data_IF_726409651164
#
_entry.id   IF_726409651164
#
_cell.length_a   1.000
_cell.length_b   1.000
_cell.length_c   1.000
_cell.angle_alpha   90.00
_cell.angle_beta   90.00
_cell.angle_gamma   90.00
#
_symmetry.space_group_name_H-M   'P 1'
#
loop_
_entity.id
_entity.type
_entity.pdbx_description
1 polymer ?
#
# COMPACT_ATOMS: atom_id res chain seq x y z
N UNK A 1 53.37 34.57 -62.50
CA UNK A 1 53.04 35.44 -62.77
C UNK A 1 51.88 36.12 -61.82
N UNK A 2 51.71 36.92 -60.95
CA UNK A 2 50.76 37.74 -60.82
C UNK A 2 49.07 37.36 -60.72
N UNK A 3 48.19 37.14 -59.52
CA UNK A 3 48.18 38.57 -58.35
C UNK A 3 46.31 37.38 -57.95
N UNK A 4 46.63 36.82 -56.37
CA UNK A 4 46.30 37.84 -55.21
C UNK A 4 45.07 38.74 -55.53
N UNK A 5 43.69 38.88 -55.25
CA UNK A 5 43.03 39.44 -54.81
C UNK A 5 42.38 38.90 -53.19
N UNK A 6 42.60 39.79 -52.24
CA UNK A 6 42.41 40.17 -50.85
C UNK A 6 40.99 41.27 -50.90
N UNK A 7 39.60 40.58 -50.19
CA UNK A 7 39.06 42.08 -49.93
C UNK A 7 38.96 41.93 -48.48
N UNK A 8 39.03 42.86 -47.63
CA UNK A 8 39.34 43.29 -46.32
C UNK A 8 37.66 43.32 -45.93
N UNK A 9 37.77 43.05 -44.41
CA UNK A 9 36.38 43.39 -43.58
C UNK A 9 35.84 44.42 -43.43
N UNK A 10 34.72 44.89 -42.74
CA UNK A 10 34.63 45.00 -41.37
C UNK A 10 34.22 44.44 -40.28
N UNK A 11 34.62 44.68 -39.25
CA UNK A 11 34.23 44.29 -38.03
C UNK A 11 32.76 45.26 -37.51
N UNK A 12 31.88 44.79 -37.48
CA UNK A 12 30.91 45.05 -36.10
C UNK A 12 30.47 43.26 -36.06
N UNK A 13 30.69 43.23 -34.37
CA UNK A 13 30.11 44.02 -33.21
C UNK A 13 28.76 43.81 -32.92
N UNK A 14 29.05 42.21 -31.84
CA UNK A 14 27.97 42.12 -30.87
C UNK A 14 28.85 40.91 -30.30
N UNK A 15 28.61 41.24 -28.96
CA UNK A 15 29.18 40.59 -28.13
C UNK A 15 27.91 39.67 -27.60
N UNK A 16 27.72 38.54 -27.94
CA UNK A 16 26.50 37.43 -27.47
C UNK A 16 27.35 37.39 -26.81
N UNK A 17 27.38 37.52 -25.03
CA UNK A 17 27.74 36.59 -23.95
C UNK A 17 26.67 35.70 -24.06
N UNK A 18 27.00 34.28 -24.72
CA UNK A 18 26.96 33.19 -23.97
C UNK A 18 26.85 33.37 -22.28
N UNK A 19 25.67 33.42 -21.85
CA UNK A 19 25.71 33.30 -20.56
C UNK A 19 25.02 32.10 -21.16
N UNK A 20 26.86 31.14 -20.61
CA UNK A 20 26.55 29.58 -19.62
C UNK A 20 25.92 30.33 -18.29
N UNK A 21 24.54 29.90 -18.30
CA UNK A 21 23.39 29.83 -16.84
C UNK A 21 24.34 28.40 -16.79
N UNK A 22 25.05 28.25 -15.42
CA UNK A 22 25.12 27.60 -14.20
C UNK A 22 23.95 26.91 -14.31
N UNK A 23 23.60 25.64 -14.76
CA UNK A 23 22.42 25.25 -14.26
C UNK A 23 22.71 24.73 -12.55
N UNK A 24 22.10 25.48 -11.68
CA UNK A 24 22.81 25.09 -10.09
C UNK A 24 22.08 24.12 -9.95
N UNK A 25 22.85 22.97 -10.13
CA UNK A 25 22.88 21.45 -9.77
C UNK A 25 22.49 21.79 -8.16
N UNK A 26 21.14 21.17 -8.04
CA UNK A 26 21.12 21.08 -6.70
C UNK A 26 21.43 20.17 -5.74
N UNK A 27 22.77 20.01 -5.50
CA UNK A 27 23.93 19.20 -5.21
C UNK A 27 23.03 18.15 -4.06
N UNK A 28 22.29 18.99 -3.41
CA UNK A 28 21.38 18.34 -1.74
C UNK A 28 19.98 17.53 -2.29
N UNK A 29 19.32 17.09 -3.44
CA UNK A 29 18.76 16.23 -3.62
C UNK A 29 18.96 14.74 -3.90
N UNK A 30 18.92 14.07 -3.20
CA UNK A 30 19.44 12.59 -2.99
C UNK A 30 18.53 11.52 -3.92
N UNK A 31 19.84 10.98 -4.57
CA UNK A 31 18.99 10.08 -5.45
C UNK A 31 19.00 8.64 -5.39
N UNK A 32 19.02 8.58 -4.05
CA UNK A 32 19.41 7.18 -3.54
C UNK A 32 19.95 6.75 -2.83
N UNK A 33 21.08 5.32 -2.31
CA UNK A 33 21.97 5.33 -1.51
C UNK A 33 22.58 5.71 -1.46
N UNK A 34 23.13 7.00 -0.52
CA UNK A 34 24.53 7.93 -0.62
C UNK A 34 25.58 7.00 -0.35
N UNK A 35 26.93 7.68 -0.68
CA UNK A 35 28.84 6.55 -0.73
C UNK A 35 28.73 6.12 0.52
N UNK A 36 27.88 7.19 1.61
CA UNK A 36 28.22 6.61 3.16
C UNK A 36 27.08 5.60 3.14
N UNK A 37 25.94 5.46 3.00
CA UNK A 37 24.73 4.80 3.01
C UNK A 37 25.00 3.33 2.15
N UNK A 38 26.16 3.07 1.06
CA UNK A 38 26.09 1.95 0.04
C UNK A 38 27.72 1.81 1.32
N UNK A 39 28.36 2.38 1.55
CA UNK A 39 29.29 1.35 2.70
C UNK A 39 28.98 1.25 3.92
N UNK A 40 28.00 1.69 4.48
CA UNK A 40 27.03 1.46 5.54
C UNK A 40 26.75 -0.11 5.45
N UNK A 41 25.85 -0.20 3.93
CA UNK A 41 25.00 -1.20 3.86
C UNK A 41 26.35 -2.23 3.54
N UNK A 42 27.60 -2.29 2.96
CA UNK A 42 28.26 -3.34 2.84
C UNK A 42 28.79 -3.85 3.89
N UNK A 43 29.07 -3.13 5.40
CA UNK A 43 29.23 -4.04 6.57
C UNK A 43 28.40 -4.50 7.20
N UNK A 44 27.27 -4.20 6.94
CA UNK A 44 25.74 -4.88 8.05
C UNK A 44 25.48 -6.22 7.57
N UNK A 45 25.06 -7.08 8.15
CA UNK A 45 24.78 -8.01 7.81
C UNK A 45 23.01 -7.99 7.32
N UNK A 46 22.92 -8.66 6.19
CA UNK A 46 21.33 -8.34 5.46
C UNK A 46 20.97 -9.77 5.45
N UNK A 47 19.63 -9.45 5.95
CA UNK A 47 18.76 -10.27 6.37
C UNK A 47 16.97 -9.68 5.18
N UNK A 48 16.72 -10.60 4.40
CA UNK A 48 15.14 -10.00 3.75
C UNK A 48 13.95 -11.19 4.48
N UNK A 49 13.35 -10.49 4.91
CA UNK A 49 12.28 -11.36 5.92
C UNK A 49 11.09 -11.05 4.99
N UNK A 50 9.92 -12.19 5.11
CA UNK A 50 8.97 -11.69 4.60
C UNK A 50 7.71 -11.09 5.49
N UNK A 51 6.70 -10.32 5.40
CA UNK A 51 5.96 -10.18 6.35
C UNK A 51 4.66 -11.13 6.74
N UNK A 52 4.31 -11.69 5.71
CA UNK A 52 3.63 -12.63 5.33
C UNK A 52 4.31 -14.28 4.73
N UNK A 53 3.92 -15.31 4.42
CA UNK A 53 4.05 -16.52 3.70
C UNK A 53 3.37 -16.39 2.53
N UNK A 54 1.90 -15.71 2.42
CA UNK A 54 1.64 -15.64 1.56
C UNK A 54 0.52 -14.49 1.08
N UNK A 55 0.06 -14.12 0.01
CA UNK A 55 -1.12 -12.92 -0.07
C UNK A 55 -1.81 -13.05 0.76
N UNK A 56 -2.12 -11.88 1.44
CA UNK A 56 -3.20 -11.24 2.58
C UNK A 56 -4.02 -10.46 2.34
N UNK A 57 -5.03 -9.91 2.80
CA UNK A 57 -5.44 -8.82 2.82
C UNK A 57 -4.83 -7.85 3.52
N UNK A 58 -4.18 -6.41 3.41
CA UNK A 58 -3.83 -5.43 3.63
C UNK A 58 -4.39 -4.04 3.97
N UNK A 59 -4.42 -3.27 5.03
CA UNK A 59 -4.74 -2.35 5.23
C UNK A 59 -3.53 -0.90 5.04
N UNK A 60 -3.35 -0.30 4.23
CA UNK A 60 -2.64 1.25 4.25
C UNK A 60 -3.03 1.99 4.93
N UNK A 61 -2.80 2.64 6.04
CA UNK A 61 -2.93 3.45 6.48
C UNK A 61 -1.85 4.66 6.70
N UNK A 62 -2.11 5.83 5.46
CA UNK A 62 -1.19 6.61 4.77
C UNK A 62 -1.62 7.84 6.10
N UNK A 63 -1.00 8.23 6.41
CA UNK A 63 -1.05 10.14 6.77
C UNK A 63 -0.17 10.94 5.78
N UNK A 64 -1.26 11.10 4.85
CA UNK A 64 -0.70 11.93 3.77
C UNK A 64 -1.31 13.54 3.90
N UNK A 65 -0.55 14.22 5.04
CA UNK A 65 -0.64 16.14 4.83
C UNK A 65 0.16 16.51 3.49
N UNK A 66 -1.11 16.89 2.39
CA UNK A 66 -0.34 17.22 0.97
C UNK A 66 -1.75 18.13 0.65
N UNK A 67 -1.91 19.13 -0.25
CA UNK A 67 -2.66 20.10 -0.51
C UNK A 67 -3.81 19.54 -1.93
N UNK A 68 -3.31 18.93 -2.49
CA UNK A 68 -3.35 17.35 -3.62
C UNK A 68 -4.69 16.37 -3.34
N UNK A 69 -4.68 16.35 -1.58
CA UNK A 69 -6.16 15.36 -1.10
C UNK A 69 -7.13 16.47 -1.39
N UNK A 70 -7.71 17.26 -2.16
CA UNK A 70 -8.71 18.40 -2.28
C UNK A 70 -9.55 17.38 -3.61
N UNK A 71 -9.37 16.33 -4.07
CA UNK A 71 -10.62 15.59 -4.71
C UNK A 71 -10.66 14.69 -3.98
N UNK A 72 -10.35 13.92 -2.89
CA UNK A 72 -10.27 13.05 -1.67
C UNK A 72 -10.69 13.69 -0.49
N UNK A 73 -12.12 14.35 -0.06
CA UNK A 73 -12.48 14.76 1.56
C UNK A 73 -11.32 15.07 2.14
N UNK A 74 -11.09 16.38 2.54
CA UNK A 74 -10.50 16.86 3.55
C UNK A 74 -11.71 16.85 5.06
N UNK A 75 -10.97 16.68 6.39
CA UNK A 75 -10.35 17.23 7.27
C UNK A 75 -9.82 16.31 7.99
N UNK A 76 -8.46 16.15 8.43
CA UNK A 76 -7.61 15.24 9.59
C UNK A 76 -6.79 14.12 8.83
N UNK A 77 -5.63 14.44 8.04
CA UNK A 77 -5.47 13.92 6.66
C UNK A 77 -4.50 12.02 7.35
N UNK A 78 -5.50 11.42 7.72
CA UNK A 78 -5.61 10.24 7.33
C UNK A 78 -6.43 9.56 5.88
N UNK A 79 -5.33 9.27 4.80
CA UNK A 79 -5.79 9.14 3.68
C UNK A 79 -6.01 7.10 3.88
N UNK A 80 -6.96 6.53 4.26
CA UNK A 80 -7.20 5.43 3.93
C UNK A 80 -7.30 4.61 3.02
N UNK A 81 -6.03 4.04 2.57
CA UNK A 81 -6.12 3.05 1.35
C UNK A 81 -7.11 1.64 1.47
N UNK A 82 -8.63 2.13 0.51
CA UNK A 82 -8.95 0.38 0.66
C UNK A 82 -10.40 0.88 0.73
N UNK A 83 -10.61 1.77 0.85
CA UNK A 83 -12.34 2.27 1.35
C UNK A 83 -12.79 3.69 -0.19
N UNK A 84 -13.70 3.54 -0.45
CA UNK A 84 -14.58 4.33 -1.41
C UNK A 84 -14.43 5.76 -0.45
N UNK A 85 -14.37 6.70 -1.46
CA UNK A 85 -13.92 7.77 -1.09
C UNK A 85 -15.32 8.70 0.05
N UNK A 86 -16.28 8.39 -0.44
CA UNK A 86 -17.61 8.44 0.84
C UNK A 86 -17.28 7.97 1.73
N UNK A 87 -16.93 6.91 1.96
CA UNK A 87 -16.89 6.35 3.22
C UNK A 87 -15.35 6.36 4.07
N UNK A 88 -14.54 6.45 3.19
CA UNK A 88 -13.32 7.10 3.69
C UNK A 88 -13.58 8.43 3.95
N UNK A 89 -13.70 9.50 3.50
CA UNK A 89 -14.44 10.78 4.19
C UNK A 89 -15.16 10.90 5.24
N UNK A 90 -16.03 9.72 5.61
CA UNK A 90 -17.04 9.92 6.61
C UNK A 90 -16.11 9.31 7.98
N UNK A 91 -15.06 7.99 8.03
CA UNK A 91 -14.44 7.77 8.75
C UNK A 91 -13.08 8.49 8.97
N UNK A 92 -12.99 9.27 8.49
CA UNK A 92 -12.16 10.24 8.39
C UNK A 92 -12.62 11.74 9.04
N UNK A 93 -13.67 12.10 8.88
CA UNK A 93 -14.89 12.63 10.19
C UNK A 93 -14.98 11.82 11.21
N UNK A 94 -14.54 10.96 11.74
CA UNK A 94 -15.22 10.35 13.29
C UNK A 94 -13.47 10.88 14.13
N UNK A 95 -12.55 10.10 13.06
CA UNK A 95 -10.98 10.69 13.84
C UNK A 95 -10.59 12.04 14.02
N UNK A 96 -11.54 12.86 13.38
CA UNK A 96 -10.95 14.54 13.68
C UNK A 96 -11.73 14.94 15.19
N UNK A 97 -12.34 14.19 15.74
CA UNK A 97 -12.69 14.75 16.79
C UNK A 97 -11.76 14.33 18.12
N UNK A 98 -10.60 14.66 18.21
CA UNK A 98 -9.82 14.46 19.04
C UNK A 98 -8.77 13.53 19.77
N UNK A 99 -8.03 13.75 20.76
CA UNK A 99 -6.77 12.33 20.34
C UNK A 99 -7.61 11.49 21.49
N UNK A 100 -8.32 11.31 22.11
CA UNK A 100 -8.90 10.35 22.55
C UNK A 100 -9.61 9.72 21.43
N UNK A 101 -10.64 9.87 20.95
CA UNK A 101 -11.41 9.61 19.63
C UNK A 101 -10.32 8.70 18.69
N UNK A 102 -9.36 9.33 18.05
CA UNK A 102 -8.85 8.58 17.46
C UNK A 102 -8.25 7.37 17.74
N UNK A 103 -7.97 6.74 19.04
CA UNK A 103 -7.61 5.47 18.74
C UNK A 103 -8.65 4.80 18.83
N UNK A 104 -10.20 5.20 19.39
CA UNK A 104 -11.33 4.02 19.33
C UNK A 104 -11.54 4.24 17.54
N UNK A 105 -11.42 5.12 16.79
CA UNK A 105 -11.60 5.18 15.77
C UNK A 105 -11.14 4.45 15.19
N UNK A 106 -9.66 4.30 15.03
CA UNK A 106 -8.61 3.29 14.69
C UNK A 106 -9.01 1.70 14.69
N UNK A 107 -9.53 1.72 16.15
CA UNK A 107 -9.89 0.27 16.29
C UNK A 107 -11.19 -0.16 15.57
N UNK A 108 -12.26 0.71 15.57
CA UNK A 108 -13.09 0.54 14.77
C UNK A 108 -13.15 0.06 12.57
N UNK A 109 -12.59 1.06 12.57
CA UNK A 109 -11.84 0.96 10.69
C UNK A 109 -11.34 0.03 10.96
N UNK A 110 -10.20 -0.15 12.11
CA UNK A 110 -9.83 -1.87 11.79
C UNK A 110 -10.80 -3.11 12.15
N UNK A 111 -12.12 -3.05 12.74
CA UNK A 111 -12.90 -3.88 12.48
C UNK A 111 -13.49 -4.33 11.68
N UNK A 112 -13.71 -2.75 11.24
CA UNK A 112 -14.93 -2.91 9.70
C UNK A 112 -14.48 -3.08 8.41
N UNK A 113 -13.17 -2.99 8.85
CA UNK A 113 -11.91 -3.37 7.65
C UNK A 113 -11.87 -4.78 7.69
N UNK A 114 -11.40 -5.52 8.44
CA UNK A 114 -11.19 -6.65 8.50
C UNK A 114 -12.04 -7.92 8.64
N UNK A 115 -14.05 -7.49 8.90
CA UNK A 115 -14.94 -7.84 8.20
C UNK A 115 -14.96 -8.01 6.97
N UNK A 116 -14.38 -6.78 6.81
CA UNK A 116 -14.88 -6.80 5.06
C UNK A 116 -13.81 -7.48 3.91
N UNK A 117 -12.32 -7.33 4.60
CA UNK A 117 -11.33 -8.11 3.71
C UNK A 117 -11.78 -9.57 4.18
N UNK A 118 -12.04 -10.20 4.96
CA UNK A 118 -11.79 -11.52 4.96
C UNK A 118 -13.33 -11.85 4.24
N UNK A 119 -14.78 -10.96 4.27
CA UNK A 119 -15.57 -12.10 3.34
C UNK A 119 -15.31 -11.80 1.88
N UNK A 120 -14.57 -10.90 1.50
CA UNK A 120 -14.14 -10.37 0.19
C UNK A 120 -12.76 -11.62 -0.45
N UNK A 121 -12.10 -11.66 0.83
CA UNK A 121 -10.98 -13.04 0.65
C UNK A 121 -11.37 -14.38 1.05
N UNK A 122 -12.21 -14.94 1.42
CA UNK A 122 -13.22 -16.14 1.18
C UNK A 122 -13.03 -16.52 -0.53
N UNK A 123 -13.48 -15.68 -1.46
CA UNK A 123 -13.10 -16.33 -2.86
C UNK A 123 -11.80 -16.77 -3.21
N UNK A 124 -10.91 -15.67 -2.99
CA UNK A 124 -9.59 -15.84 -3.48
C UNK A 124 -9.03 -17.03 -2.52
N UNK A 125 -9.51 -17.48 -0.99
CA UNK A 125 -9.20 -18.57 -0.56
C UNK A 125 -9.85 -19.97 -1.26
N UNK A 126 -10.89 -19.64 -1.33
CA UNK A 126 -11.81 -21.03 -2.08
C UNK A 126 -10.65 -21.39 -3.56
N UNK A 127 -10.63 -20.57 -4.20
CA UNK A 127 -9.90 -20.67 -5.30
C UNK A 127 -7.98 -21.32 -5.57
N UNK A 128 -8.00 -20.74 -3.45
CA UNK A 128 -6.19 -21.17 -3.26
C UNK A 128 -5.41 -20.31 -4.40
N UNK A 129 -6.31 -19.39 -4.65
CA UNK A 129 -5.00 -17.77 -5.30
C UNK A 129 -4.63 -17.26 -3.92
N UNK A 130 -4.40 -17.60 -3.06
CA UNK A 130 -3.31 -17.05 -1.94
C UNK A 130 -2.20 -17.05 -1.64
N UNK A 131 -1.17 -16.91 -3.02
CA UNK A 131 0.14 -17.36 -3.56
C UNK A 131 1.15 -16.97 -2.77
N UNK A 132 1.94 -18.10 -2.61
CA UNK A 132 3.30 -17.67 -2.15
C UNK A 132 3.78 -16.78 -2.08
N UNK A 133 4.73 -15.89 -1.51
CA UNK A 133 5.57 -14.82 -1.77
C UNK A 133 6.85 -14.71 -1.56
N UNK A 134 7.48 -16.14 -2.01
CA UNK A 134 8.53 -16.76 -1.70
C UNK A 134 9.79 -16.15 -3.17
N UNK A 135 8.75 -16.01 -4.26
CA UNK A 135 9.43 -15.32 -5.55
C UNK A 135 10.00 -13.89 -5.06
N UNK A 136 8.74 -13.14 -4.64
CA UNK A 136 9.68 -11.74 -4.17
C UNK A 136 10.83 -11.17 -3.65
N UNK A 137 11.02 -12.51 -2.19
CA UNK A 137 12.15 -12.64 -1.53
C UNK A 137 13.13 -13.09 -2.19
N UNK A 138 13.35 -14.04 -3.17
CA UNK A 138 14.17 -14.37 -4.09
C UNK A 138 14.76 -12.95 -5.28
N UNK A 139 13.56 -12.36 -5.92
CA UNK A 139 13.59 -11.00 -6.46
C UNK A 139 14.52 -9.84 -6.00
N UNK A 140 14.37 -9.54 -4.42
CA UNK A 140 14.78 -8.80 -3.47
C UNK A 140 16.50 -8.90 -3.34
N UNK A 141 16.77 -10.59 -2.97
CA UNK A 141 18.45 -10.88 -3.08
C UNK A 141 18.87 -11.09 -4.14
N UNK A 142 18.11 -11.58 -5.46
CA UNK A 142 18.89 -10.76 -6.57
C UNK A 142 19.27 -9.43 -7.03
N UNK A 143 18.19 -8.74 -6.74
CA UNK A 143 18.61 -7.21 -6.71
C UNK A 143 19.89 -6.81 -5.90
N UNK A 144 19.88 -7.13 -4.92
CA UNK A 144 21.25 -6.85 -3.58
C UNK A 144 22.07 -7.75 -4.69
N UNK A 145 22.48 -8.36 -4.90
CA UNK A 145 23.75 -9.43 -5.32
C UNK A 145 23.99 -8.44 -6.80
N UNK A 146 22.66 -7.87 -7.21
CA UNK A 146 23.21 -6.76 -8.86
C UNK A 146 23.91 -5.55 -8.24
N UNK A 147 23.78 -4.69 -7.02
CA UNK A 147 23.98 -4.24 -6.62
C UNK A 147 26.18 -3.71 -6.19
N UNK A 148 26.22 -2.71 -6.18
CA UNK A 148 27.93 -2.64 -6.24
C UNK A 148 28.54 -2.99 -5.06
N UNK A 149 27.19 -2.87 -3.84
CA UNK A 149 27.80 -2.91 -2.57
C UNK A 149 27.38 -4.77 -1.96
N UNK A 150 26.32 -5.30 -2.13
CA UNK A 150 25.81 -6.19 -1.99
C UNK A 150 26.39 -7.18 -3.07
N UNK A 151 26.82 -7.29 -3.98
CA UNK A 151 27.86 -8.56 -4.57
C UNK A 151 28.66 -9.86 -3.94
N UNK A 152 29.21 -9.67 -2.78
CA UNK A 152 29.67 -10.31 -2.01
C UNK A 152 29.08 -10.48 -1.05
N UNK A 153 27.69 -10.01 -0.35
CA UNK A 153 26.86 -9.87 0.39
C UNK A 153 26.09 -11.20 0.57
N UNK A 154 26.35 -12.14 1.98
CA UNK A 154 25.50 -13.04 1.67
C UNK A 154 24.27 -12.54 2.78
N UNK A 155 23.05 -12.03 2.05
CA UNK A 155 21.59 -11.81 2.11
C UNK A 155 20.95 -13.23 2.23
N UNK A 156 21.01 -13.05 4.17
CA UNK A 156 20.12 -14.27 4.60
C UNK A 156 18.54 -14.31 4.14
N UNK A 157 17.84 -15.64 3.90
CA UNK A 157 16.61 -15.14 3.49
C UNK A 157 15.74 -16.02 5.00
N UNK A 158 15.07 -15.34 5.43
CA UNK A 158 14.14 -16.02 6.40
C UNK A 158 12.73 -17.15 5.64
N UNK A 159 12.26 -17.66 6.08
CA UNK A 159 11.07 -18.06 6.01
C UNK A 159 10.40 -18.41 6.93
N UNK A 160 8.83 -18.64 7.04
CA UNK A 160 7.98 -18.72 7.60
C UNK A 160 8.04 -20.33 7.91
N UNK A 161 7.93 -20.91 9.01
CA UNK A 161 7.56 -22.38 9.52
C UNK A 161 6.50 -22.69 9.91
N UNK A 162 5.43 -23.08 9.70
CA UNK A 162 3.61 -23.68 10.17
C UNK A 162 3.19 -22.19 10.59
N UNK A 163 3.39 -21.33 10.01
CA UNK A 163 2.64 -19.85 9.94
C UNK A 163 3.46 -18.90 10.97
N UNK A 164 4.32 -19.40 11.11
CA UNK A 164 5.24 -18.34 12.23
C UNK A 164 6.45 -18.32 11.58
N UNK A 165 7.21 -17.13 11.92
CA UNK A 165 8.48 -16.78 11.77
C UNK A 165 9.00 -17.60 12.75
N UNK A 166 10.15 -18.42 12.42
CA UNK A 166 11.15 -19.16 13.79
C UNK A 166 12.11 -17.79 14.10
N UNK A 167 11.50 -17.56 15.45
CA UNK A 167 12.23 -16.68 16.52
C UNK A 167 13.75 -16.86 16.35
N UNK A 168 14.11 -17.76 16.15
CA UNK A 168 15.46 -18.35 16.27
C UNK A 168 16.12 -17.42 14.77
N UNK A 169 15.60 -17.76 13.91
CA UNK A 169 15.81 -17.13 12.47
C UNK A 169 15.26 -14.83 12.02
N UNK A 170 15.19 -15.04 13.36
CA UNK A 170 14.64 -13.65 13.32
C UNK A 170 15.92 -12.93 13.11
N UNK A 171 16.23 -11.29 12.40
CA UNK A 171 17.20 -11.05 13.04
C UNK A 171 18.00 -10.26 14.08
N UNK A 172 19.06 -10.23 14.78
CA UNK A 172 19.25 -10.17 15.59
C UNK A 172 19.23 -8.67 16.46
N UNK A 173 18.38 -8.36 17.02
CA UNK A 173 17.52 -6.88 17.53
C UNK A 173 18.55 -5.67 18.28
N UNK A 174 19.80 -7.35 18.75
CA UNK A 174 20.58 -5.95 19.35
C UNK A 174 22.44 -5.94 18.54
N UNK A 175 22.15 -6.43 17.56
CA UNK A 175 23.64 -6.11 16.70
C UNK A 175 23.16 -5.27 15.53
N UNK A 176 23.70 -4.57 14.59
CA UNK A 176 24.10 -3.88 13.58
C UNK A 176 23.44 -4.84 12.31
N UNK A 177 22.60 -4.34 11.54
CA UNK A 177 22.05 -5.00 10.72
C UNK A 177 21.25 -4.21 9.43
N UNK A 178 21.14 -4.55 8.47
CA UNK A 178 20.06 -4.12 7.44
C UNK A 178 19.30 -5.30 7.11
N UNK A 179 17.57 -4.90 6.82
CA UNK A 179 16.32 -5.65 7.26
C UNK A 179 15.76 -5.06 6.04
N UNK A 180 15.35 -6.16 4.94
CA UNK A 180 14.35 -5.99 3.75
C UNK A 180 13.29 -6.46 4.28
N UNK A 181 12.25 -5.98 4.96
CA UNK A 181 10.68 -6.21 5.03
C UNK A 181 10.22 -6.48 3.44
N UNK A 182 9.88 -7.71 3.34
CA UNK A 182 9.04 -7.96 1.75
C UNK A 182 7.66 -8.07 1.51
N UNK A 183 6.82 -7.95 1.37
CA UNK A 183 5.03 -8.20 1.45
C UNK A 183 4.28 -7.93 0.43
N UNK A 184 3.43 -8.79 -0.03
CA UNK A 184 2.47 -8.39 -0.89
C UNK A 184 1.29 -9.14 -0.97
N UNK A 185 0.22 -8.63 -0.88
CA UNK A 185 -0.95 -8.12 -0.29
C UNK A 185 -2.35 -7.76 -1.31
N UNK A 186 -3.68 -8.40 -0.95
CA UNK A 186 -4.65 -7.48 -1.34
C UNK A 186 -5.24 -6.25 -0.63
N UNK A 187 -6.09 -5.26 -1.45
CA UNK A 187 -6.31 -3.83 -0.76
C UNK A 187 -7.43 -4.95 -0.62
N UNK A 188 -8.31 -3.83 1.09
CA UNK A 188 -9.26 -4.39 1.67
C UNK A 188 -10.39 -4.69 0.46
N UNK A 189 -10.90 -3.24 -0.07
CA UNK A 189 -11.50 -3.84 -1.36
C UNK A 189 -11.61 -4.73 -3.07
N UNK A 190 -9.96 -5.34 -2.69
CA UNK A 190 -9.16 -6.42 -3.65
C UNK A 190 -9.29 -5.62 -4.77
N UNK A 191 -9.32 -4.35 -4.62
CA UNK A 191 -9.28 -3.23 -6.44
C UNK A 191 -7.60 -3.47 -7.00
N UNK A 192 -6.81 -3.67 -5.82
CA UNK A 192 -5.64 -3.90 -6.26
C UNK A 192 -4.86 -5.20 -5.76
N UNK A 193 -3.62 -5.44 -6.19
CA UNK A 193 -2.82 -6.35 -5.38
C UNK A 193 -1.50 -5.05 -5.77
N UNK A 194 -0.96 -5.14 -4.23
CA UNK A 194 -0.20 -4.57 -3.75
C UNK A 194 0.87 -5.24 -3.38
N UNK A 195 2.52 -4.96 -4.05
CA UNK A 195 3.63 -5.64 -3.41
C UNK A 195 4.68 -4.72 -2.65
N UNK A 196 4.79 -4.85 -1.29
CA UNK A 196 6.02 -3.60 -0.84
C UNK A 196 7.31 -4.15 -0.53
N UNK A 197 8.43 -3.34 -0.43
CA UNK A 197 9.72 -3.70 0.19
C UNK A 197 10.20 -2.72 1.11
N UNK A 198 10.01 -2.83 2.56
CA UNK A 198 10.92 -1.38 3.45
C UNK A 198 12.24 -1.98 3.44
N UNK A 199 13.10 -1.09 3.34
CA UNK A 199 14.45 -1.22 3.60
C UNK A 199 15.25 -0.76 4.87
N UNK A 200 15.44 -1.01 5.82
CA UNK A 200 15.63 -0.96 6.98
C UNK A 200 17.20 -0.80 7.64
N UNK A 201 18.14 0.27 7.79
CA UNK A 201 19.30 -0.17 8.33
C UNK A 201 19.07 0.06 9.89
N UNK A 202 19.81 -0.52 10.62
CA UNK A 202 19.90 -0.32 12.19
C UNK A 202 21.68 -0.37 12.41
N UNK A 203 22.23 0.79 12.84
CA UNK A 203 23.55 0.98 12.98
C UNK A 203 24.05 1.74 13.90
N UNK A 204 24.74 1.97 14.85
CA UNK A 204 25.32 2.26 15.75
C UNK A 204 26.01 3.94 15.25
N UNK A 205 25.22 4.86 15.63
CA UNK A 205 25.40 6.26 16.10
C UNK A 205 26.07 6.82 17.01
N UNK A 206 27.11 7.02 17.23
CA UNK A 206 27.78 7.36 18.62
C UNK A 206 27.64 6.69 19.60
N UNK A 207 27.37 7.05 20.98
CA UNK A 207 27.27 5.91 22.27
C UNK A 207 26.15 5.40 22.32
N UNK A 208 24.62 5.82 21.70
CA UNK A 208 23.52 5.40 22.37
C UNK A 208 22.99 3.88 21.68
N UNK A 209 22.02 3.01 22.14
CA UNK A 209 21.67 2.01 22.19
C UNK A 209 19.76 2.33 21.46
N UNK A 210 19.85 3.79 20.79
CA UNK A 210 18.46 3.85 20.37
C UNK A 210 18.20 3.34 18.75
N UNK A 211 19.57 2.82 18.26
CA UNK A 211 19.47 2.18 17.16
C UNK A 211 19.62 1.33 16.92
N UNK A 212 19.09 0.16 17.98
CA UNK A 212 18.76 -1.27 18.01
C UNK A 212 17.15 -1.50 17.92
N UNK A 213 16.01 -0.18 17.87
CA UNK A 213 14.93 -0.04 17.85
C UNK A 213 14.57 0.86 16.64
N UNK A 214 15.22 1.92 16.70
CA UNK A 214 15.45 2.66 15.58
C UNK A 214 16.38 3.04 14.35
N UNK A 215 15.64 2.74 12.83
CA UNK A 215 16.20 2.59 11.86
C UNK A 215 16.89 3.88 11.91
N UNK A 216 18.37 3.57 11.58
CA UNK A 216 19.16 4.99 10.77
C UNK A 216 18.75 5.70 9.66
N UNK A 217 17.70 5.23 8.76
CA UNK A 217 17.01 5.35 7.69
C UNK A 217 16.41 3.98 7.22
N UNK A 218 15.13 5.05 6.29
CA UNK A 218 14.60 4.02 5.93
C UNK A 218 13.86 3.94 4.48
N UNK A 219 13.93 3.48 3.67
CA UNK A 219 13.30 3.42 2.01
C UNK A 219 11.52 2.37 2.00
N UNK A 220 10.71 3.07 1.34
CA UNK A 220 9.54 2.19 1.25
C UNK A 220 9.48 2.20 0.02
N UNK A 221 9.37 0.92 -0.94
CA UNK A 221 9.11 0.87 -1.75
C UNK A 221 7.45 0.36 -1.90
N UNK A 222 6.87 0.92 -3.08
CA UNK A 222 5.39 -0.11 -3.13
C UNK A 222 5.28 0.06 -4.46
N UNK A 223 4.67 -0.89 -5.41
CA UNK A 223 3.92 -1.66 -6.79
C UNK A 223 2.78 -1.99 -6.47
N UNK A 224 2.03 -1.60 -7.05
CA UNK A 224 0.40 -1.21 -7.09
C UNK A 224 -0.17 -2.11 -8.60
N UNK A 225 -0.94 -3.01 -8.45
CA UNK A 225 -0.95 -3.70 -9.57
C UNK A 225 -2.20 -2.54 -10.69
N UNK A 226 -2.21 -2.63 -11.79
CA UNK A 226 -3.47 -2.19 -12.33
C UNK A 226 -4.90 -2.35 -11.06
N UNK A 227 -5.20 -1.18 -11.29
CA UNK A 227 -7.19 -1.21 -10.62
C UNK A 227 -8.08 -2.86 -11.33
N UNK A 228 -8.32 -3.56 -10.82
CA UNK A 228 -9.66 -3.77 -11.12
C UNK A 228 -11.08 -3.41 -11.34
N UNK A 229 -10.93 -2.64 -13.22
CA UNK A 229 -12.16 -1.89 -13.71
C UNK A 229 -13.35 -2.89 -13.58
N UNK A 230 -14.54 -2.50 -13.26
CA UNK A 230 -15.74 -3.00 -13.48
C UNK A 230 -16.73 -2.43 -14.12
N UNK A 231 -17.00 -3.13 -15.18
CA UNK A 231 -18.15 -2.37 -15.98
C UNK A 231 -19.56 -2.51 -14.70
N UNK A 232 -20.53 -1.69 -15.49
CA UNK A 232 -21.96 -1.54 -14.60
C UNK A 232 -22.24 -3.76 -14.43
N UNK A 233 -23.15 -3.52 -13.73
CA UNK A 233 -23.81 -4.62 -13.61
C UNK A 233 -24.49 -5.44 -14.70
N UNK A 234 -24.45 -6.71 -14.88
CA UNK A 234 -24.96 -7.37 -16.00
C UNK A 234 -26.39 -8.12 -15.63
N UNK A 235 -27.09 -8.06 -16.16
CA UNK A 235 -28.56 -8.73 -15.73
C UNK A 235 -28.27 -10.28 -14.82
N UNK A 236 -27.58 -10.74 -15.54
CA UNK A 236 -27.12 -12.19 -15.06
C UNK A 236 -26.24 -11.96 -13.46
N UNK A 237 -25.56 -10.21 -13.05
CA UNK A 237 -24.70 -10.25 -12.00
C UNK A 237 -25.82 -9.69 -10.92
N UNK A 238 -27.07 -8.76 -11.60
CA UNK A 238 -28.41 -8.22 -10.87
C UNK A 238 -28.91 -9.90 -10.06
N UNK A 239 -29.20 -10.98 -10.85
CA UNK A 239 -29.89 -11.96 -10.95
C UNK A 239 -29.30 -13.26 -9.64
N UNK A 240 -28.19 -13.14 -10.05
CA UNK A 240 -27.00 -13.85 -9.29
C UNK A 240 -27.30 -13.00 -7.15
N UNK A 241 -26.66 -12.34 -7.80
CA UNK A 241 -27.00 -11.44 -6.05
C UNK A 241 -28.58 -11.23 -5.56
N UNK A 242 -29.27 -11.05 -6.29
CA UNK A 242 -30.60 -11.14 -5.72
C UNK A 242 -30.86 -12.72 -5.57
N UNK A 243 -30.62 -13.57 -6.26
CA UNK A 243 -30.68 -15.25 -5.75
C UNK A 243 -29.69 -15.24 -4.26
N UNK A 244 -28.58 -15.01 -4.31
CA UNK A 244 -27.82 -14.82 -3.19
C UNK A 244 -28.33 -14.41 -1.88
N UNK A 245 -29.08 -13.01 -1.71
CA UNK A 245 -29.30 -12.26 -0.97
C UNK A 245 -30.78 -12.89 -0.45
N UNK A 246 -31.63 -13.73 -1.24
CA UNK A 246 -32.80 -14.72 -0.76
C UNK A 246 -32.32 -16.02 -0.18
N UNK A 247 -31.35 -16.35 -0.54
CA UNK A 247 -30.58 -17.35 -0.11
C UNK A 247 -29.82 -17.91 1.38
N UNK A 248 -29.61 -16.15 1.61
CA UNK A 248 -28.77 -15.87 2.94
C UNK A 248 -29.73 -15.38 4.15
N UNK A 249 -31.03 -14.64 3.20
CA UNK A 249 -32.16 -14.09 4.26
C UNK A 249 -32.36 -15.44 4.80
N UNK A 250 -32.93 -17.09 4.25
CA UNK A 250 -33.31 -17.83 4.16
C UNK A 250 -32.61 -18.66 5.32
N UNK A 251 -31.45 -18.63 5.08
CA UNK A 251 -30.69 -19.45 6.16
C UNK A 251 -30.41 -18.39 7.30
N UNK A 252 -30.87 -17.45 7.54
CA UNK A 252 -30.50 -16.27 8.68
C UNK A 252 -31.53 -17.40 9.71
N UNK A 253 -32.46 -17.41 9.26
CA UNK A 253 -33.96 -18.03 10.17
C UNK A 253 -34.50 -16.46 10.67
N UNK A 254 -34.41 -15.40 9.87
CA UNK A 254 -35.01 -14.36 9.73
C UNK A 254 -36.34 -14.09 9.53
N UNK A 255 -36.34 -14.79 7.93
CA UNK A 255 -37.66 -15.23 7.46
C UNK A 255 -39.18 -15.61 8.62
N UNK A 256 -38.49 -16.81 9.01
CA UNK A 256 -39.26 -17.40 10.52
C UNK A 256 -39.44 -16.27 11.70
N UNK A 257 -38.41 -15.52 11.79
CA UNK A 257 -38.27 -14.63 13.12
C UNK A 257 -39.65 -13.40 12.48
N UNK A 258 -39.32 -13.05 11.27
CA UNK A 258 -40.59 -11.93 11.33
C UNK A 258 -42.33 -12.31 10.65
N UNK A 259 -41.77 -13.66 10.32
CA UNK A 259 -43.37 -14.12 10.34
C UNK A 259 -44.14 -14.29 11.96
N UNK A 260 -43.20 -14.92 12.46
CA UNK A 260 -43.55 -14.92 14.24
C UNK A 260 -43.73 -13.78 15.29
N UNK A 261 -43.04 -12.55 14.74
CA UNK A 261 -43.25 -10.87 15.21
C UNK A 261 -44.65 -10.96 14.31
N UNK A 262 -44.98 -10.89 13.09
CA UNK A 262 -46.10 -10.70 12.51
C UNK A 262 -47.19 -11.46 13.07
N UNK A 263 -47.34 -12.83 13.38
CA UNK A 263 -48.59 -13.43 14.08
C UNK A 263 -48.85 -13.11 15.32
N UNK A 264 -48.10 -12.87 16.20
CA UNK A 264 -47.88 -12.16 17.10
C UNK A 264 -48.66 -10.77 17.43
N UNK A 265 -48.19 -10.26 16.64
CA UNK A 265 -48.69 -8.60 15.98
C UNK A 265 -48.27 -8.02 17.95
N UNK A 266 -49.39 -7.27 18.09
CA UNK A 266 -48.87 -6.47 19.11
C UNK A 266 -48.64 -7.02 20.48
N UNK A 267 -48.47 -8.29 20.87
CA UNK A 267 -47.91 -9.18 21.84
C UNK A 267 -46.72 -9.42 21.64
N UNK A 268 -46.09 -9.71 20.69
CA UNK A 268 -44.71 -10.11 20.04
C UNK A 268 -43.86 -9.26 21.28
N UNK A 269 -42.58 -9.71 21.91
CA UNK A 269 -42.02 -8.78 22.63
C UNK A 269 -40.97 -7.48 22.13
N UNK A 270 -40.75 -6.81 22.40
CA UNK A 270 -40.36 -5.56 22.09
C UNK A 270 -39.12 -5.66 21.60
N UNK A 271 -37.94 -6.45 22.14
CA UNK A 271 -36.47 -6.97 21.71
C UNK A 271 -36.80 -7.68 19.80
N UNK A 272 -37.88 -8.64 19.68
CA UNK A 272 -37.97 -9.57 19.19
C UNK A 272 -38.57 -8.83 17.61
N UNK A 273 -39.63 -7.46 18.03
CA UNK A 273 -40.33 -6.73 17.03
C UNK A 273 -39.08 -6.08 16.30
N UNK A 274 -38.15 -5.22 17.43
CA UNK A 274 -36.66 -4.53 16.88
C UNK A 274 -35.60 -5.59 15.85
N UNK A 275 -35.44 -6.84 16.29
CA UNK A 275 -34.78 -7.62 15.46
C UNK A 275 -35.26 -8.08 14.26
N UNK A 276 -36.44 -8.12 14.31
CA UNK A 276 -37.21 -8.26 13.07
C UNK A 276 -37.56 -7.80 11.99
N UNK A 277 -37.59 -5.79 12.66
CA UNK A 277 -37.80 -5.02 11.97
C UNK A 277 -36.29 -4.74 11.06
N UNK A 278 -34.94 -4.57 11.69
CA UNK A 278 -34.30 -4.32 11.58
C UNK A 278 -33.52 -5.85 10.44
N UNK A 279 -34.09 -6.66 10.66
CA UNK A 279 -33.42 -7.82 9.27
C UNK A 279 -34.28 -7.93 8.25
N UNK A 280 -36.00 -7.18 8.22
CA UNK A 280 -36.74 -6.80 7.12
C UNK A 280 -35.93 -5.87 6.38
N UNK A 281 -35.62 -4.97 7.14
CA UNK A 281 -35.35 -3.23 6.24
C UNK A 281 -33.89 -3.63 5.61
N UNK A 282 -32.83 -4.47 6.16
CA UNK A 282 -31.72 -4.94 5.88
C UNK A 282 -32.01 -6.08 4.53
N UNK A 283 -32.45 -7.06 4.59
CA UNK A 283 -33.06 -7.49 3.28
C UNK A 283 -33.99 -6.99 2.27
N UNK A 284 -34.91 -5.87 2.57
CA UNK A 284 -35.17 -4.72 1.52
C UNK A 284 -33.92 -3.88 0.84
N UNK A 285 -32.68 -3.60 1.68
CA UNK A 285 -31.96 -2.59 1.31
C UNK A 285 -30.83 -3.66 0.51
N UNK A 286 -30.88 -4.57 0.94
CA UNK A 286 -30.05 -5.72 0.27
C UNK A 286 -30.35 -5.83 -1.42
N UNK A 287 -31.55 -6.26 -1.32
CA UNK A 287 -32.48 -6.74 -2.51
C UNK A 287 -32.27 -5.44 -3.63
N UNK A 288 -32.96 -3.76 -3.04
CA UNK A 288 -32.44 -2.58 -3.55
C UNK A 288 -30.90 -2.86 -4.47
N UNK A 289 -30.08 -2.98 -3.51
CA UNK A 289 -28.26 -2.97 -3.75
C UNK A 289 -28.44 -3.99 -4.58
N UNK A 290 -28.98 -4.95 -4.72
CA UNK A 290 -28.96 -6.36 -5.79
C UNK A 290 -29.25 -5.56 -6.92
N UNK A 291 -30.31 -4.86 -7.33
CA UNK A 291 -31.17 -4.96 -8.51
C UNK A 291 -30.33 -3.15 -9.27
N UNK A 292 -29.74 -2.66 -7.99
CA UNK A 292 -29.02 -1.37 -9.05
C UNK A 292 -28.28 -1.75 -10.25
N UNK A 293 -27.84 -1.06 -11.00
CA UNK A 293 -26.55 -1.20 -12.31
C UNK A 293 -25.27 -0.71 -11.85
N UNK A 294 -25.24 -0.25 -10.76
CA UNK A 294 -23.75 0.08 -10.04
C UNK A 294 -23.53 -0.66 -9.17
N UNK A 295 -22.22 -1.18 -9.30
CA UNK A 295 -22.05 -2.00 -7.99
C UNK A 295 -21.81 -0.67 -6.67
N UNK A 296 -22.29 -1.29 -5.40
CA UNK A 296 -22.08 -0.91 -4.37
C UNK A 296 -20.40 -1.36 -3.67
N UNK A 297 -20.15 -0.05 -2.75
CA UNK A 297 -18.75 -0.55 -2.27
C UNK A 297 -18.43 -1.85 -2.26
N UNK A 298 -19.44 -2.30 -0.99
CA UNK A 298 -19.28 -3.79 -0.28
C UNK A 298 -19.38 -5.20 -1.88
N UNK A 299 -20.09 -4.92 -2.66
CA UNK A 299 -20.58 -5.63 -4.16
C UNK A 299 -19.09 -5.70 -4.75
N UNK A 300 -18.52 -4.13 -5.15
CA UNK A 300 -17.16 -4.67 -5.64
C UNK A 300 -15.87 -5.22 -5.05
N UNK A 301 -16.08 -5.14 -3.79
CA UNK A 301 -14.70 -5.57 -3.49
C UNK A 301 -15.00 -7.42 -3.46
N UNK A 302 -16.54 -7.65 -3.32
CA UNK A 302 -16.54 -9.35 -3.38
C UNK A 302 -16.16 -9.46 -5.41
N UNK A 303 -16.73 -8.84 -5.81
CA UNK A 303 -16.75 -9.36 -7.26
C UNK A 303 -15.20 -9.24 -7.90
N UNK A 304 -14.63 -7.66 -7.14
CA UNK A 304 -13.28 -8.16 -7.66
C UNK A 304 -12.09 -9.03 -6.71
N UNK A 305 -12.70 -9.42 -5.79
CA UNK A 305 -12.02 -10.68 -5.60
C UNK A 305 -11.99 -11.90 -6.09
N UNK A 306 -13.73 -12.24 -6.82
CA UNK A 306 -13.57 -13.49 -7.48
C UNK A 306 -12.71 -13.39 -9.15
N UNK A 307 -12.98 -12.14 -9.58
CA UNK A 307 -11.88 -11.64 -10.34
C UNK A 307 -10.59 -11.92 -10.43
N UNK A 308 -10.13 -12.17 -9.13
CA UNK A 308 -8.28 -11.89 -9.11
C UNK A 308 -8.31 -13.83 -8.59
N UNK A 309 -9.42 -14.38 -8.43
CA UNK A 309 -9.42 -15.61 -8.42
C UNK A 309 -9.77 -16.96 -9.60
N UNK A 310 -10.63 -15.87 -10.76
CA UNK A 310 -10.79 -16.86 -11.85
C UNK A 310 -9.67 -17.03 -12.75
N UNK A 311 -9.78 -17.78 -13.58
CA UNK A 311 -8.86 -18.26 -14.60
C UNK A 311 -7.75 -19.25 -14.05
N UNK A 312 -7.70 -19.77 -13.13
CA UNK A 312 -6.91 -20.00 -12.04
C UNK A 312 -5.84 -19.64 -11.77
N UNK A 313 -6.51 -18.08 -10.68
CA UNK A 313 -5.32 -17.13 -10.13
C UNK A 313 -4.39 -16.34 -11.80
N UNK A 314 -4.71 -16.41 -12.97
CA UNK A 314 -4.14 -15.99 -13.95
C UNK A 314 -3.59 -14.34 -13.51
N UNK A 315 -4.87 -13.95 -13.14
CA UNK A 315 -4.62 -12.14 -13.21
C UNK A 315 -3.66 -11.95 -11.54
N UNK A 316 -3.71 -12.75 -11.15
CA UNK A 316 -3.04 -12.70 -9.13
C UNK A 316 -1.74 -13.06 -9.97
N UNK A 317 -1.45 -14.62 -10.30
CA UNK A 317 0.20 -14.40 -10.39
C UNK A 317 0.46 -13.24 -11.67
N UNK A 318 0.08 -13.11 -12.71
CA UNK A 318 0.72 -11.97 -13.71
C UNK A 318 0.85 -10.44 -12.79
N UNK A 319 -0.25 -9.98 -11.81
CA UNK A 319 0.28 -9.35 -11.18
C UNK A 319 1.50 -9.35 -9.76
N UNK A 320 1.40 -10.34 -9.27
CA UNK A 320 2.46 -10.46 -8.21
C UNK A 320 4.20 -10.34 -9.43
N UNK A 321 4.38 -10.87 -10.76
CA UNK A 321 5.43 -11.46 -11.49
C UNK A 321 5.78 -9.50 -11.60
N UNK A 322 5.12 -8.65 -12.40
CA UNK A 322 4.72 -7.49 -12.84
C UNK A 322 5.77 -6.38 -11.64
N UNK A 323 4.48 -6.68 -10.64
CA UNK A 323 4.65 -5.83 -9.40
C UNK A 323 6.66 -6.21 -8.72
N UNK A 324 7.01 -7.04 -8.73
CA UNK A 324 7.88 -8.01 -8.57
C UNK A 324 9.28 -7.33 -9.44
N UNK A 325 8.85 -7.46 -10.61
CA UNK A 325 9.75 -6.85 -11.57
C UNK A 325 9.91 -5.15 -11.42
N UNK A 326 8.76 -4.72 -11.03
CA UNK A 326 9.21 -3.37 -10.90
C UNK A 326 9.75 -2.69 -9.30
N UNK A 327 9.39 -3.72 -8.05
CA UNK A 327 10.47 -3.55 -6.99
C UNK A 327 11.58 -3.98 -7.38
N UNK A 328 12.13 -4.54 -8.31
CA UNK A 328 13.85 -5.18 -8.75
C UNK A 328 14.11 -3.68 -9.37
N UNK A 329 13.46 -2.84 -10.17
CA UNK A 329 13.42 -1.66 -10.63
C UNK A 329 13.54 -0.70 -10.20
N UNK A 330 12.81 -0.70 -8.71
CA UNK A 330 13.24 0.59 -7.84
C UNK A 330 14.16 0.44 -7.25
N UNK A 331 14.74 -1.11 -6.84
CA UNK A 331 15.96 -1.36 -5.77
C UNK A 331 17.47 -1.21 -6.77
N UNK A 332 17.26 -1.45 -8.12
CA UNK A 332 18.28 -1.44 -8.89
C UNK A 332 18.44 0.59 -9.00
N UNK A 333 17.07 0.84 -9.25
CA UNK A 333 17.58 2.14 -9.45
C UNK A 333 17.93 3.26 -7.79
N UNK A 334 17.68 2.74 -6.87
CA UNK A 334 18.33 3.08 -5.37
C UNK A 334 19.65 2.80 -5.67
N UNK A 335 20.17 1.91 -5.76
CA UNK A 335 21.37 1.02 -5.89
C UNK A 335 22.23 2.06 -6.87
N UNK A 336 22.46 2.20 -7.87
CA UNK A 336 22.27 3.51 -8.94
C UNK A 336 21.94 4.53 -8.67
N UNK A 337 21.55 5.06 -7.66
CA UNK A 337 21.29 6.48 -7.46
C UNK A 337 20.78 7.33 -8.47
N UNK A 338 19.25 7.02 -9.06
CA UNK A 338 18.81 7.08 -10.43
C UNK A 338 16.96 7.12 -9.63
N UNK A 339 16.81 7.34 -8.71
CA UNK A 339 15.45 7.33 -7.95
C UNK A 339 14.97 8.69 -8.22
N UNK A 340 13.68 8.86 -8.58
CA UNK A 340 13.23 10.47 -8.98
C UNK A 340 14.05 11.35 -7.80
N UNK A 341 14.01 12.64 -7.96
CA UNK A 341 14.53 13.47 -7.16
C UNK A 341 13.23 14.02 -6.02
N UNK A 342 13.54 14.00 -4.54
CA UNK A 342 12.85 14.62 -3.70
C UNK A 342 12.76 15.96 -3.82
N UNK A 343 11.79 15.86 -4.27
CA UNK A 343 11.26 17.75 -4.92
C UNK A 343 12.04 18.61 -3.62
N UNK A 344 12.53 19.29 -4.35
CA UNK A 344 13.51 21.05 -3.74
C UNK A 344 12.08 21.00 -2.61
N UNK A 345 12.62 22.03 -1.89
CA UNK A 345 12.04 22.95 -0.67
C UNK A 345 11.16 24.07 -0.97
N UNK A 346 10.92 24.18 -2.28
CA UNK A 346 10.16 25.54 -2.70
C UNK A 346 9.22 25.91 -2.50
N UNK A 347 7.90 24.62 -2.79
CA UNK A 347 6.79 23.72 -2.75
C UNK A 347 6.62 23.18 -1.19
N UNK A 348 7.64 23.20 -0.31
CA UNK A 348 7.43 22.53 1.25
C UNK A 348 7.48 23.51 2.25
N UNK A 349 7.19 24.50 1.77
CA UNK A 349 7.47 25.75 2.88
C UNK A 349 5.83 26.23 3.47
N UNK A 350 5.16 25.44 3.35
CA UNK A 350 3.84 25.00 4.03
C UNK A 350 3.13 24.27 4.78
N UNK A 351 4.12 22.83 5.07
CA UNK A 351 3.50 21.71 5.96
C UNK A 351 4.68 21.27 6.72
N UNK A 352 6.04 21.64 7.21
CA UNK A 352 6.54 21.03 7.68
C UNK A 352 7.15 22.04 9.02
N UNK A 353 6.23 21.58 10.24
CA UNK A 353 6.82 21.62 11.48
C UNK A 353 6.27 20.42 12.25
N UNK A 354 6.09 19.21 11.97
CA UNK A 354 5.93 18.04 12.75
C UNK A 354 7.24 16.79 11.85
N UNK A 355 8.16 16.62 12.99
CA UNK A 355 8.58 15.17 13.48
C UNK A 355 7.67 13.99 12.93
N UNK A 356 8.21 13.79 11.46
CA UNK A 356 6.63 12.98 11.04
C UNK A 356 6.48 12.38 9.73
N UNK A 357 6.44 13.53 9.09
CA UNK A 357 5.96 13.82 8.20
C UNK A 357 6.71 13.24 6.57
N UNK A 358 5.78 11.83 6.19
CA UNK A 358 6.33 10.77 5.00
C UNK A 358 6.15 11.69 3.66
N UNK A 359 6.77 11.76 3.04
CA UNK A 359 6.97 12.16 1.06
C UNK A 359 6.45 10.75 0.70
N UNK A 360 5.41 11.16 0.16
CA UNK A 360 5.19 9.69 -1.00
C UNK A 360 4.95 10.22 -2.43
N UNK A 361 6.11 9.62 -3.20
CA UNK A 361 6.25 9.93 -4.56
C UNK A 361 5.45 9.21 -5.48
N UNK A 362 4.50 9.90 -6.10
CA UNK A 362 3.56 8.72 -6.59
C UNK A 362 4.16 8.84 -8.35
N UNK A 363 4.69 7.81 -8.73
CA UNK A 363 5.47 7.44 -10.48
C UNK A 363 4.33 6.79 -11.21
N UNK A 364 4.51 7.10 -12.18
CA UNK A 364 3.41 6.87 -13.41
C UNK A 364 2.97 5.45 -13.14
N UNK A 365 2.02 5.06 -13.25
CA UNK A 365 1.33 3.74 -13.21
C UNK A 365 1.26 2.84 -11.83
N UNK A 366 1.14 3.65 -11.04
CA UNK A 366 0.33 3.58 -9.64
C UNK A 366 1.82 3.27 -8.75
N UNK A 367 2.37 2.89 -8.81
CA UNK A 367 4.10 3.17 -7.68
C UNK A 367 3.99 4.20 -7.41
N UNK A 368 4.54 3.96 -6.10
CA UNK A 368 5.07 5.00 -4.70
C UNK A 368 6.49 4.14 -4.38
N UNK A 369 7.34 5.51 -3.94
CA UNK A 369 8.22 5.74 -3.41
C UNK A 369 8.31 6.46 -1.97
N UNK A 370 8.81 6.14 -0.54
CA UNK A 370 8.80 6.81 0.33
C UNK A 370 9.99 6.51 0.77
N UNK A 371 10.58 8.04 1.55
CA UNK A 371 11.84 8.03 1.98
C UNK A 371 11.61 8.71 3.46
N UNK A 372 12.27 8.21 4.62
CA UNK A 372 12.16 8.92 5.72
C UNK A 372 13.49 8.41 6.18
N UNK A 373 14.51 9.75 6.63
CA UNK A 373 15.73 9.85 6.95
C UNK A 373 16.31 9.91 8.67
N UNK A 374 14.89 9.89 9.38
CA UNK A 374 14.70 10.06 10.80
C UNK A 374 13.71 10.07 11.61
N UNK A 375 13.51 8.61 11.75
CA UNK A 375 11.76 7.90 12.41
C UNK A 375 12.05 6.29 12.93
N UNK A 376 12.06 5.97 13.84
CA UNK A 376 11.40 4.86 14.17
C UNK A 376 9.90 4.38 13.60
N UNK A 377 10.07 3.43 12.69
CA UNK A 377 8.83 3.10 11.81
C UNK A 377 8.43 1.94 12.41
N UNK A 378 7.55 2.47 13.58
CA UNK A 378 6.46 1.10 14.02
C UNK A 378 5.96 0.44 12.73
N UNK A 379 6.10 -1.06 12.73
CA UNK A 379 5.88 -1.60 11.24
C UNK A 379 4.35 -1.42 11.16
N UNK A 380 3.73 -1.48 12.37
CA UNK A 380 2.40 -1.09 12.98
C UNK A 380 1.33 -0.19 12.07
N UNK A 381 1.90 0.80 10.53
CA UNK A 381 0.99 1.19 9.57
C UNK A 381 0.36 0.10 8.83
N UNK A 382 0.85 -0.66 8.53
CA UNK A 382 0.39 -1.89 7.80
C UNK A 382 0.18 -3.05 8.68
N UNK A 383 -1.70 -2.75 8.77
CA UNK A 383 -2.50 -4.09 9.30
C UNK A 383 -2.64 -4.83 8.69
N UNK A 384 -2.41 -6.06 8.63
CA UNK A 384 -2.87 -7.34 8.50
C UNK A 384 -3.96 -7.69 8.92
N UNK A 385 -5.13 -7.79 8.12
CA UNK A 385 -6.47 -8.13 8.43
C UNK A 385 -6.71 -9.49 9.14
N UNK A 386 -5.94 -10.80 8.90
CA UNK A 386 -6.12 -12.11 8.96
C UNK A 386 -5.35 -12.67 9.54
N UNK A 387 -5.29 -13.09 10.76
CA UNK A 387 -3.89 -13.97 10.76
C UNK A 387 -3.68 -15.22 10.08
N UNK A 388 -2.65 -15.68 9.92
CA UNK A 388 -1.90 -16.88 9.02
C UNK A 388 -2.87 -18.01 9.08
#
# INVERSE_FOLDING_TARGET
MKRLVALVAPVIGLYAFAACSPALANDDAQHGFTEEQTRLAASLPVYVIPQHPRLRPQMFITSVSGPHASSMGRIGNFTITGFPPAEAASLSALVGAGAGAQVLSAAVIMEQGRGRAQRNFDAVQQARCDLPVDDLQRAVVDSIRRSSWGATTNAKTEFFVDGSLDRKRLPPKDEPRLVFVVGAGFSVDFAHLMTTVDVLAYAPEGSGSAWKRESRWLYSFVAVSDPIQLDAKTTADIDAMTRAEYSRYALTGNEALVRKVNNAGFYAEKTERRKATVAATMHKQNLKVSAETEWSPDARGLRSSQLWAENDCARTRDALVRNTEEISRMLGALYAQKLPLEKAPAEATQAATSSGQRYIYALPGGLYVSRNEKLAVDLANRHYLMPD
#
